data_IF_256194058850
#
_entry.id   IF_256194058850
#
_cell.length_a   1.000
_cell.length_b   1.000
_cell.length_c   1.000
_cell.angle_alpha   90.00
_cell.angle_beta   90.00
_cell.angle_gamma   90.00
#
_symmetry.space_group_name_H-M   'P 1'
#
loop_
_entity.id
_entity.type
_entity.pdbx_description
1 polymer ?
#
# COMPACT_ATOMS: atom_id res chain seq x y z
N UNK A 1 -11.75 -13.45 -20.65
CA UNK A 1 -11.05 -13.24 -20.11
C UNK A 1 -10.67 -13.04 -18.32
N UNK A 2 -10.08 -13.32 -17.54
CA UNK A 2 -10.24 -13.28 -16.10
C UNK A 2 -10.40 -11.54 -16.21
N UNK A 3 -9.87 -10.97 -16.45
CA UNK A 3 -10.40 -9.55 -16.65
C UNK A 3 -11.88 -9.07 -17.28
N UNK A 4 -12.27 -9.88 -18.10
CA UNK A 4 -14.04 -9.49 -18.13
C UNK A 4 -14.49 -10.20 -17.67
N UNK A 5 -14.38 -11.34 -16.73
CA UNK A 5 -15.11 -11.54 -15.64
C UNK A 5 -14.99 -11.06 -14.97
N UNK A 6 -14.22 -10.02 -14.32
CA UNK A 6 -14.24 -8.99 -12.80
C UNK A 6 -15.08 -8.16 -13.58
N UNK A 7 -14.62 -7.43 -14.34
CA UNK A 7 -15.78 -6.73 -14.48
C UNK A 7 -17.44 -6.64 -14.73
N UNK A 8 -17.78 -7.69 -15.69
CA UNK A 8 -19.05 -8.15 -15.50
C UNK A 8 -19.71 -8.06 -13.72
N UNK A 9 -18.75 -8.97 -12.90
CA UNK A 9 -19.35 -9.29 -11.92
C UNK A 9 -19.22 -7.99 -10.97
N UNK A 10 -18.36 -7.13 -11.11
CA UNK A 10 -18.13 -5.66 -10.44
C UNK A 10 -19.00 -4.74 -10.37
N UNK A 11 -20.25 -5.05 -11.36
CA UNK A 11 -21.29 -4.46 -12.15
C UNK A 11 -22.72 -4.45 -10.75
N UNK A 12 -22.08 -5.97 -10.00
CA UNK A 12 -23.15 -6.36 -8.93
C UNK A 12 -22.58 -6.42 -7.60
N UNK A 13 -21.58 -7.22 -7.64
CA UNK A 13 -20.42 -6.28 -6.35
C UNK A 13 -18.71 -6.52 -6.24
N UNK A 14 -18.64 -5.26 -5.80
CA UNK A 14 -17.00 -5.08 -6.54
C UNK A 14 -16.12 -6.07 -6.04
N UNK A 15 -15.25 -6.83 -7.22
CA UNK A 15 -14.28 -7.85 -6.95
C UNK A 15 -12.79 -7.43 -7.02
N UNK A 16 -12.20 -6.91 -5.51
CA UNK A 16 -11.42 -6.80 -5.40
C UNK A 16 -10.14 -7.89 -5.63
N UNK A 17 -9.28 -7.96 -5.82
CA UNK A 17 -8.07 -9.13 -5.19
C UNK A 17 -6.90 -9.09 -4.89
N UNK A 18 -6.07 -9.74 -4.18
CA UNK A 18 -4.65 -9.42 -3.91
C UNK A 18 -3.79 -11.04 -4.76
N UNK A 19 -2.97 -10.80 -4.97
CA UNK A 19 -2.18 -12.22 -5.42
C UNK A 19 -1.94 -13.11 -4.03
N UNK A 20 -2.33 -12.88 -3.10
CA UNK A 20 -2.46 -13.54 -1.57
C UNK A 20 -0.93 -14.23 -1.57
N UNK A 21 -0.92 -14.66 -0.54
CA UNK A 21 0.72 -15.15 0.09
C UNK A 21 1.09 -16.18 -0.92
N UNK A 22 0.32 -16.89 -0.79
CA UNK A 22 0.12 -18.59 -1.70
C UNK A 22 0.76 -18.18 -3.47
N UNK A 23 0.35 -16.86 -4.08
CA UNK A 23 0.26 -17.52 -5.00
C UNK A 23 -1.13 -17.66 -6.43
N UNK A 24 -1.82 -18.16 -5.48
CA UNK A 24 -3.26 -18.18 -5.90
C UNK A 24 -4.26 -15.96 -5.59
N UNK A 25 -4.86 -16.04 -6.41
CA UNK A 25 -5.66 -14.63 -6.47
C UNK A 25 -6.61 -15.62 -4.93
N UNK A 26 -6.94 -14.16 -4.03
CA UNK A 26 -7.65 -13.91 -3.12
C UNK A 26 -8.33 -12.65 -3.75
N UNK A 27 -9.85 -13.24 -3.89
CA UNK A 27 -10.78 -12.07 -4.37
C UNK A 27 -11.96 -11.88 -3.17
N UNK A 28 -12.04 -10.36 -3.19
CA UNK A 28 -12.78 -9.69 -1.27
C UNK A 28 -13.88 -9.25 -2.52
N UNK A 29 -14.93 -10.06 -2.10
CA UNK A 29 -16.33 -9.42 -2.69
C UNK A 29 -16.88 -8.03 -1.37
N UNK A 30 -17.16 -7.28 -2.49
CA UNK A 30 -17.72 -5.96 -1.31
C UNK A 30 -18.84 -5.18 -2.14
N UNK A 31 -20.00 -5.34 -1.11
CA UNK A 31 -21.22 -4.97 -1.59
C UNK A 31 -20.98 -3.31 -1.59
N UNK A 32 -22.21 -2.85 -2.09
CA UNK A 32 -21.79 -1.21 -2.15
C UNK A 32 -21.50 -0.27 -0.49
N UNK A 33 -22.24 -1.01 0.25
CA UNK A 33 -22.07 -0.52 2.03
C UNK A 33 -20.59 -0.94 2.00
N UNK A 34 -20.51 -1.90 2.23
CA UNK A 34 -18.63 -2.08 2.39
C UNK A 34 -17.76 -1.50 1.78
N UNK A 35 -18.09 -1.05 0.47
CA UNK A 35 -17.06 -0.49 -0.15
C UNK A 35 -16.98 0.62 -0.11
N UNK A 36 -18.17 1.49 0.43
CA UNK A 36 -18.23 3.19 0.86
C UNK A 36 -17.75 2.67 2.22
N UNK A 37 -17.73 1.98 3.42
CA UNK A 37 -17.17 1.84 4.61
C UNK A 37 -15.60 1.36 4.21
N UNK A 38 -15.12 0.80 3.43
CA UNK A 38 -14.10 0.74 3.09
C UNK A 38 -13.48 1.92 2.94
N UNK A 39 -13.83 2.57 1.80
CA UNK A 39 -13.07 4.06 1.40
C UNK A 39 -13.21 4.79 2.39
N UNK A 40 -14.73 4.94 3.47
CA UNK A 40 -14.66 6.12 4.22
C UNK A 40 -13.78 5.95 5.47
N UNK A 41 -13.62 5.04 5.43
CA UNK A 41 -12.29 4.51 6.59
C UNK A 41 -11.02 4.83 6.09
N UNK A 42 -10.51 4.73 5.01
CA UNK A 42 -9.00 4.58 4.75
C UNK A 42 -8.94 6.05 4.18
N UNK A 43 -10.16 6.84 4.05
CA UNK A 43 -9.89 8.36 3.84
C UNK A 43 -9.92 8.96 5.06
N UNK A 44 -10.80 8.87 6.22
CA UNK A 44 -11.04 9.44 7.68
C UNK A 44 -9.17 8.82 8.33
N UNK A 45 -9.34 7.90 8.47
CA UNK A 45 -8.25 7.62 8.72
C UNK A 45 -7.00 8.45 8.48
N UNK A 46 -6.63 8.39 7.28
CA UNK A 46 -5.66 9.15 6.63
C UNK A 46 -5.74 10.91 6.74
N UNK A 47 -6.89 11.28 6.76
CA UNK A 47 -7.20 12.43 7.64
C UNK A 47 -6.54 12.65 9.12
N UNK A 48 -6.82 11.87 10.09
CA UNK A 48 -6.79 12.25 10.81
C UNK A 48 -5.17 11.68 10.87
N UNK A 49 -4.42 10.79 10.67
CA UNK A 49 -3.07 10.65 10.34
C UNK A 49 -2.07 11.84 9.83
N UNK A 50 -2.71 12.63 9.11
CA UNK A 50 -2.04 13.34 8.21
C UNK A 50 -2.07 14.73 8.44
N UNK A 51 -3.23 14.99 8.92
CA UNK A 51 -4.11 16.21 9.23
C UNK A 51 -4.95 16.95 8.27
N UNK A 52 -6.40 18.24 8.55
CA UNK A 52 -6.86 18.37 7.74
C UNK A 52 -6.21 18.71 6.66
N UNK A 53 -5.38 19.70 6.18
CA UNK A 53 -4.59 20.04 5.47
C UNK A 53 -4.14 18.77 4.08
N UNK A 54 -4.39 17.96 4.20
CA UNK A 54 -3.91 17.17 3.12
C UNK A 54 -5.10 17.29 2.07
N UNK A 55 -6.64 17.41 2.59
CA UNK A 55 -7.71 17.83 1.56
C UNK A 55 -7.34 18.97 0.67
N UNK A 56 -6.51 19.76 0.67
CA UNK A 56 -6.34 20.94 0.01
C UNK A 56 -5.14 20.32 -1.10
N UNK A 57 -4.26 19.51 -0.87
CA UNK A 57 -2.71 19.02 -1.68
C UNK A 57 -3.46 17.78 -2.65
N UNK A 58 -2.72 17.76 -3.76
CA UNK A 58 -2.54 17.20 -5.33
C UNK A 58 -2.11 16.27 -4.96
N UNK A 59 -2.64 14.80 -5.28
CA UNK A 59 -2.44 13.45 -4.84
C UNK A 59 -2.38 13.17 -6.13
N UNK A 60 -0.48 12.49 -6.21
CA UNK A 60 -0.07 11.97 -7.40
C UNK A 60 0.59 10.32 -6.99
N UNK A 61 -0.51 9.72 -7.91
CA UNK A 61 -1.10 8.30 -7.63
C UNK A 61 0.40 7.64 -8.71
N UNK A 62 1.48 7.00 -8.28
CA UNK A 62 1.98 5.86 -9.11
C UNK A 62 1.84 4.62 -9.19
N UNK A 63 -0.04 4.72 -9.60
CA UNK A 63 -0.10 3.19 -9.56
C UNK A 63 -1.46 3.37 -10.75
N UNK A 64 -1.60 1.92 -11.43
CA UNK A 64 -2.90 2.12 -12.38
C UNK A 64 -4.49 2.35 -12.18
N UNK A 65 -4.76 3.21 -13.22
CA UNK A 65 -6.13 4.23 -13.06
C UNK A 65 -7.51 3.29 -13.14
N UNK A 66 -7.14 1.82 -13.92
CA UNK A 66 -8.46 0.75 -14.10
C UNK A 66 -7.30 -0.70 -13.70
N UNK A 67 -7.93 -1.16 -12.75
CA UNK A 67 -7.55 -2.42 -12.11
C UNK A 67 -8.31 -3.22 -10.96
N UNK A 68 -8.53 -4.22 -10.44
CA UNK A 68 -8.70 -4.42 -9.29
C UNK A 68 -8.20 -4.98 -8.28
N UNK A 69 -6.64 -4.63 -8.55
CA UNK A 69 -5.78 -4.83 -7.70
C UNK A 69 -6.14 -3.93 -6.17
N UNK A 70 -6.34 -4.36 -5.37
CA UNK A 70 -6.40 -3.74 -4.17
C UNK A 70 -5.44 -2.29 -4.03
N UNK A 71 -4.78 -2.27 -3.89
CA UNK A 71 -3.66 -1.58 -3.55
C UNK A 71 -3.38 -0.46 -4.70
N UNK A 72 -4.24 -0.50 -5.58
CA UNK A 72 -3.95 0.43 -6.75
C UNK A 72 -5.86 1.08 -6.94
N UNK A 73 -6.70 -0.19 -6.35
CA UNK A 73 -7.97 0.83 -6.47
C UNK A 73 -8.32 1.87 -5.25
N UNK A 74 -7.95 0.60 -4.18
CA UNK A 74 -8.39 1.81 -2.77
C UNK A 74 -7.68 3.51 -3.06
N UNK A 75 -6.44 3.53 -2.75
CA UNK A 75 -5.96 4.61 -2.72
C UNK A 75 -6.39 5.74 -3.48
N UNK A 76 -6.80 5.25 -4.88
CA UNK A 76 -7.28 6.05 -5.92
C UNK A 76 -8.55 6.77 -5.33
N UNK A 77 -9.43 5.95 -4.61
CA UNK A 77 -10.66 6.32 -4.59
C UNK A 77 -10.87 7.44 -3.38
N UNK A 78 -9.36 6.49 -2.21
CA UNK A 78 -9.25 7.71 -1.34
C UNK A 78 -9.07 8.82 -1.20
N UNK A 79 -7.94 9.13 -2.79
CA UNK A 79 -7.30 10.57 -3.31
C UNK A 79 -8.61 11.26 -3.34
N UNK A 80 -9.66 10.48 -4.68
CA UNK A 80 -10.47 11.60 -4.83
C UNK A 80 -11.85 11.90 -4.11
N UNK A 81 -11.92 11.07 -2.66
CA UNK A 81 -12.44 11.86 -1.65
C UNK A 81 -12.00 12.39 -0.92
N UNK A 82 -10.75 12.46 -0.36
CA UNK A 82 -10.22 13.64 0.34
C UNK A 82 -10.07 14.92 -0.69
N UNK A 83 -9.73 14.81 -1.79
CA UNK A 83 -8.99 16.37 -2.31
C UNK A 83 -9.66 16.28 -4.11
N UNK A 84 -10.52 15.37 -4.25
CA UNK A 84 -10.50 15.24 -5.62
C UNK A 84 -9.78 15.92 -6.93
N UNK A 85 -8.49 16.48 -6.74
CA UNK A 85 -7.43 16.62 -7.01
C UNK A 85 -6.49 15.27 -7.31
N UNK A 86 -6.72 14.64 -8.21
CA UNK A 86 -5.58 13.59 -8.35
C UNK A 86 -5.03 13.36 -9.65
N UNK A 87 -3.69 12.78 -10.09
CA UNK A 87 -2.99 12.12 -11.23
C UNK A 87 -2.90 10.43 -10.99
N UNK A 88 -3.26 9.91 -11.94
CA UNK A 88 -2.91 8.82 -11.91
C UNK A 88 -1.87 8.37 -13.00
N UNK A 89 -1.07 7.97 -12.54
CA UNK A 89 0.25 7.75 -14.02
C UNK A 89 0.04 6.63 -14.79
N UNK A 90 -0.55 5.51 -14.04
CA UNK A 90 -0.51 4.57 -15.16
C UNK A 90 -1.94 4.23 -15.63
N UNK A 91 -2.14 3.28 -16.88
CA UNK A 91 -3.31 3.54 -17.54
C UNK A 91 -4.16 2.47 -16.81
N UNK A 92 -3.92 0.97 -17.48
CA UNK A 92 -4.22 -0.67 -17.32
C UNK A 92 -3.61 -1.21 -16.92
N UNK A 93 -3.75 -2.02 -16.04
CA UNK A 93 -3.10 -3.40 -15.90
C UNK A 93 -4.31 -4.83 -15.54
N UNK A 94 -4.22 -5.42 -16.55
CA UNK A 94 -5.29 -6.25 -16.77
C UNK A 94 -4.71 -7.64 -15.74
N UNK A 95 -6.22 -7.70 -14.80
CA UNK A 95 -5.92 -8.92 -13.85
C UNK A 95 -5.05 -10.60 -14.56
N UNK A 96 -5.17 -10.41 -16.17
CA UNK A 96 -4.57 -11.60 -16.90
C UNK A 96 -2.72 -11.67 -16.88
N UNK A 97 -2.47 -10.06 -16.77
CA UNK A 97 -0.96 -10.07 -16.57
C UNK A 97 -0.35 -10.02 -15.55
N UNK A 98 -1.56 -9.90 -14.54
CA UNK A 98 -0.71 -9.97 -12.95
C UNK A 98 -0.89 -11.63 -12.36
N UNK A 99 -1.97 -12.40 -13.19
CA UNK A 99 -1.79 -13.61 -13.29
C UNK A 99 -0.52 -14.52 -13.36
N UNK A 100 -0.23 -13.87 -14.63
CA UNK A 100 0.98 -14.65 -15.40
C UNK A 100 1.82 -14.21 -15.05
N UNK A 101 2.16 -13.10 -14.23
CA UNK A 101 3.64 -12.94 -13.46
C UNK A 101 3.49 -13.66 -12.32
N UNK A 102 2.42 -14.10 -11.78
CA UNK A 102 2.22 -14.50 -9.86
C UNK A 102 2.26 -16.08 -10.29
N UNK A 103 2.35 -16.83 -11.46
CA UNK A 103 2.35 -18.15 -11.38
C UNK A 103 3.72 -18.85 -12.26
N UNK A 104 4.65 -19.52 -11.29
CA UNK A 104 5.26 -20.05 -12.29
C UNK A 104 5.65 -20.89 -13.73
N UNK A 105 5.90 -20.17 -14.96
CA UNK A 105 5.36 -21.00 -15.98
C UNK A 105 6.03 -22.21 -16.11
N UNK A 106 4.73 -22.83 -16.51
CA UNK A 106 4.89 -24.46 -16.70
C UNK A 106 5.55 -25.33 -17.70
N UNK A 107 5.21 -24.61 -18.74
CA UNK A 107 4.89 -24.87 -20.17
C UNK A 107 6.14 -24.24 -21.50
N UNK A 108 6.79 -24.07 -21.90
CA UNK A 108 7.43 -23.38 -23.03
C UNK A 108 6.91 -22.66 -23.08
N UNK A 109 5.62 -22.39 -24.17
CA UNK A 109 4.84 -21.33 -24.43
C UNK A 109 4.29 -20.21 -23.28
N UNK A 110 4.09 -20.73 -21.97
CA UNK A 110 4.51 -19.64 -20.82
C UNK A 110 5.52 -19.38 -20.18
N UNK A 111 6.72 -19.88 -20.77
CA UNK A 111 8.09 -19.24 -20.49
C UNK A 111 8.72 -18.41 -21.71
N UNK A 112 7.87 -18.31 -22.78
CA UNK A 112 7.81 -17.68 -23.63
C UNK A 112 6.90 -16.21 -23.32
N UNK A 113 5.96 -16.49 -23.02
CA UNK A 113 4.73 -15.26 -22.52
C UNK A 113 5.60 -14.89 -21.33
N UNK A 114 5.74 -15.85 -20.45
CA UNK A 114 6.21 -14.87 -18.96
C UNK A 114 7.78 -13.50 -19.88
N UNK A 115 8.49 -14.10 -20.33
CA UNK A 115 10.00 -13.48 -20.97
C UNK A 115 9.27 -12.21 -21.57
N UNK A 116 8.13 -12.25 -22.69
CA UNK A 116 7.36 -11.34 -23.44
C UNK A 116 6.57 -9.98 -22.16
N UNK A 117 6.07 -10.53 -21.15
CA UNK A 117 5.49 -10.07 -19.94
C UNK A 117 6.20 -8.92 -19.39
N UNK A 118 7.60 -9.96 -19.33
CA UNK A 118 8.76 -9.19 -18.38
C UNK A 118 9.63 -8.02 -18.90
N UNK A 119 9.84 -8.31 -20.50
CA UNK A 119 10.12 -7.30 -21.28
C UNK A 119 9.02 -6.23 -20.96
N UNK A 120 7.66 -5.60 -21.32
CA UNK A 120 6.70 -5.15 -21.29
C UNK A 120 6.95 -4.26 -19.76
N UNK A 121 7.12 -5.36 -19.03
CA UNK A 121 6.52 -4.42 -17.38
C UNK A 121 8.08 -3.58 -17.25
N UNK A 122 9.25 -4.00 -17.79
CA UNK A 122 10.37 -3.28 -17.84
C UNK A 122 10.10 -1.61 -18.87
N UNK A 123 9.33 -1.69 -19.46
CA UNK A 123 8.90 -0.54 -20.67
C UNK A 123 7.65 0.48 -19.65
N UNK A 124 6.91 -0.46 -18.88
CA UNK A 124 5.84 0.42 -18.45
C UNK A 124 6.52 0.79 -16.86
N UNK A 125 7.92 0.44 -15.77
CA UNK A 125 8.42 0.87 -15.02
C UNK A 125 8.94 2.66 -15.91
N UNK A 126 10.00 1.45 -16.89
CA UNK A 126 10.41 3.14 -17.38
C UNK A 126 9.21 4.26 -17.65
N UNK A 127 8.38 4.23 -18.03
CA UNK A 127 7.48 4.98 -18.29
C UNK A 127 6.87 6.06 -17.06
N UNK A 128 6.46 4.55 -16.53
CA UNK A 128 5.92 5.50 -14.98
C UNK A 128 7.16 5.92 -14.59
N UNK A 129 8.18 5.60 -14.01
CA UNK A 129 8.99 6.27 -13.31
C UNK A 129 9.48 7.42 -14.21
N UNK A 130 9.09 7.86 -15.77
CA UNK A 130 9.35 9.19 -16.54
C UNK A 130 8.10 9.98 -15.98
N UNK A 131 7.18 9.49 -16.04
CA UNK A 131 5.76 10.49 -15.46
C UNK A 131 5.75 10.80 -14.13
N UNK A 132 6.20 9.92 -13.49
CA UNK A 132 6.60 10.38 -12.10
C UNK A 132 7.97 11.55 -11.58
N UNK A 133 8.33 11.44 -12.42
CA UNK A 133 9.42 12.29 -12.46
C UNK A 133 9.06 14.03 -13.46
N UNK A 134 8.23 13.95 -14.42
CA UNK A 134 7.70 14.65 -14.88
C UNK A 134 6.52 15.59 -14.07
N UNK A 135 5.45 14.65 -13.25
CA UNK A 135 4.04 15.02 -12.80
C UNK A 135 5.24 16.07 -11.28
N UNK A 136 6.17 15.13 -10.57
CA UNK A 136 6.99 15.28 -9.45
C UNK A 136 7.73 17.16 -9.92
N UNK A 137 8.44 17.14 -10.48
CA UNK A 137 9.17 18.39 -11.39
C UNK A 137 8.20 19.71 -11.76
N UNK A 138 6.96 18.87 -11.94
CA UNK A 138 6.07 20.62 -12.20
C UNK A 138 5.07 20.79 -11.24
N UNK A 139 5.20 20.35 -9.48
CA UNK A 139 4.63 20.23 -8.86
C UNK A 139 5.59 21.08 -7.86
N UNK A 140 7.20 20.89 -8.18
CA UNK A 140 8.55 21.81 -7.59
C UNK A 140 8.46 22.83 -8.08
N UNK A 141 8.74 22.84 -9.23
CA UNK A 141 8.19 24.20 -10.22
C UNK A 141 7.38 25.13 -9.82
N UNK A 142 6.05 24.81 -9.40
CA UNK A 142 4.63 25.48 -8.92
C UNK A 142 4.77 25.52 -7.89
N UNK A 143 5.56 24.99 -7.07
CA UNK A 143 5.84 25.20 -5.63
C UNK A 143 4.37 24.53 -4.76
N UNK A 144 3.81 23.13 -5.66
CA UNK A 144 2.46 22.60 -5.01
C UNK A 144 2.86 21.65 -4.28
N UNK A 145 2.02 22.12 -3.60
CA UNK A 145 2.13 20.89 -1.91
C UNK A 145 0.98 19.49 -2.76
N UNK A 146 1.91 18.48 -2.48
CA UNK A 146 1.30 17.10 -3.21
C UNK A 146 1.48 16.14 -1.81
N UNK A 147 0.49 15.30 -2.39
CA UNK A 147 1.02 13.57 -2.08
C UNK A 147 1.58 12.39 -2.62
N UNK A 148 2.33 12.10 -2.75
CA UNK A 148 3.21 11.66 -3.62
C UNK A 148 2.73 10.25 -3.15
N UNK A 149 1.85 8.96 -3.74
CA UNK A 149 1.71 7.96 -3.46
C UNK A 149 2.43 6.89 -4.36
N UNK A 150 2.94 5.84 -3.91
CA UNK A 150 3.60 4.84 -4.54
C UNK A 150 3.55 3.11 -3.66
N UNK A 151 3.82 2.25 -4.35
CA UNK A 151 4.34 0.81 -3.61
C UNK A 151 5.86 1.48 -3.00
N UNK A 152 6.38 0.78 -1.69
CA UNK A 152 7.65 0.88 -1.40
C UNK A 152 8.85 0.50 -2.24
N UNK A 153 8.61 -0.44 -3.07
CA UNK A 153 9.72 -0.74 -4.45
C UNK A 153 9.55 0.05 -5.68
N UNK A 154 8.27 0.79 -5.66
CA UNK A 154 8.50 1.69 -6.89
C UNK A 154 9.00 3.27 -6.16
N UNK A 155 8.66 3.22 -5.17
CA UNK A 155 9.15 4.44 -4.48
C UNK A 155 10.95 4.73 -4.38
N UNK A 156 11.51 3.13 -4.01
CA UNK A 156 12.37 3.20 -4.06
C UNK A 156 13.48 3.03 -4.94
N UNK A 157 12.79 2.98 -6.36
CA UNK A 157 13.20 2.82 -7.61
C UNK A 157 13.48 4.22 -8.15
N UNK A 158 12.52 4.91 -8.43
CA UNK A 158 11.99 6.11 -8.26
C UNK A 158 13.09 7.02 -7.60
N UNK A 159 13.53 7.39 -6.28
CA UNK A 159 14.35 7.68 -5.26
C UNK A 159 16.01 7.54 -5.56
N UNK A 160 16.19 6.19 -5.71
CA UNK A 160 17.32 5.84 -6.53
C UNK A 160 17.73 6.49 -7.48
N UNK A 161 16.49 6.24 -8.39
CA UNK A 161 17.52 6.87 -10.02
C UNK A 161 17.53 8.84 -10.07
N UNK A 162 16.56 8.80 -9.26
CA UNK A 162 17.54 10.27 -8.60
C UNK A 162 18.66 10.49 -8.58
N UNK A 163 19.03 9.72 -7.36
CA UNK A 163 20.10 10.09 -7.04
C UNK A 163 21.30 9.60 -7.76
N UNK A 164 21.23 8.64 -8.36
CA UNK A 164 21.94 8.11 -9.36
C UNK A 164 22.11 9.10 -10.44
N UNK A 165 21.60 9.98 -10.80
CA UNK A 165 21.46 11.12 -11.83
C UNK A 165 22.14 12.24 -11.19
N UNK A 166 22.16 12.62 -10.15
CA UNK A 166 22.72 13.74 -8.96
C UNK A 166 21.81 14.72 -9.04
N UNK A 167 20.15 14.37 -9.43
CA UNK A 167 19.11 14.94 -9.09
C UNK A 167 18.63 15.28 -8.00
N UNK A 168 18.16 16.25 -7.14
CA UNK A 168 16.87 16.43 -6.48
C UNK A 168 15.73 16.90 -6.42
N UNK A 169 14.60 16.22 -6.18
CA UNK A 169 13.64 17.29 -6.51
C UNK A 169 12.76 17.63 -5.56
N UNK A 170 13.39 18.54 -4.76
CA UNK A 170 12.69 19.13 -3.12
C UNK A 170 11.31 19.24 -3.31
N UNK A 171 10.42 18.28 -2.29
CA UNK A 171 8.91 18.37 -2.37
C UNK A 171 8.53 19.88 -1.73
N UNK A 172 8.09 20.58 -2.27
CA UNK A 172 7.65 21.77 -1.38
C UNK A 172 6.40 22.06 0.03
N UNK A 173 6.79 22.75 0.66
CA UNK A 173 5.73 22.61 1.81
C UNK A 173 5.58 21.46 2.67
N UNK A 174 4.44 21.34 3.18
CA UNK A 174 3.98 20.02 3.88
C UNK A 174 3.95 18.95 3.07
N UNK A 175 4.31 18.67 1.98
CA UNK A 175 4.24 17.15 1.09
C UNK A 175 4.56 16.01 1.57
N UNK A 176 3.87 15.27 1.38
CA UNK A 176 4.10 13.72 2.33
C UNK A 176 4.50 13.27 1.41
N UNK A 177 4.98 11.80 1.30
CA UNK A 177 4.88 10.41 0.53
C UNK A 177 4.64 9.39 1.54
N UNK A 178 4.07 8.97 0.37
CA UNK A 178 2.70 7.60 0.95
C UNK A 178 3.10 6.44 0.24
N UNK A 179 3.51 5.04 1.29
CA UNK A 179 4.32 4.34 0.88
C UNK A 179 2.67 2.71 1.58
N UNK A 180 2.90 1.45 0.52
CA UNK A 180 2.21 1.06 1.12
C UNK A 180 2.67 -0.96 0.58
N UNK A 181 1.98 -1.84 1.05
CA UNK A 181 1.74 -3.35 0.63
C UNK A 181 2.88 -3.69 1.22
N UNK A 182 3.98 -3.06 2.05
CA UNK A 182 5.29 -3.88 2.45
C UNK A 182 6.42 -4.21 2.45
N UNK A 183 7.30 -4.74 3.14
CA UNK A 183 8.88 -4.15 2.58
C UNK A 183 9.27 -5.18 2.07
N UNK A 184 9.70 -5.34 0.82
CA UNK A 184 10.05 -6.59 0.56
C UNK A 184 10.88 -5.59 -1.14
N UNK A 185 11.87 -4.55 -0.93
CA UNK A 185 12.77 -3.88 -1.25
C UNK A 185 14.07 -5.09 -1.71
N UNK A 186 14.84 -4.52 -2.72
CA UNK A 186 15.83 -5.32 -2.75
C UNK A 186 16.43 -5.71 -1.44
N UNK A 187 17.37 -6.79 -1.69
CA UNK A 187 17.68 -8.04 -0.88
C UNK A 187 19.03 -7.08 -0.02
N UNK A 188 18.66 -6.68 1.42
CA UNK A 188 19.38 -5.76 2.17
C UNK A 188 19.56 -4.53 2.42
N UNK A 189 18.35 -3.92 1.38
CA UNK A 189 17.76 -2.51 1.72
C UNK A 189 17.11 -2.75 3.40
N UNK A 190 17.08 -1.63 4.35
CA UNK A 190 16.71 -1.53 5.51
C UNK A 190 15.85 0.19 5.06
N UNK A 191 14.66 -0.33 6.08
CA UNK A 191 14.22 1.01 6.42
C UNK A 191 14.35 2.29 6.97
N UNK A 192 16.04 2.63 7.36
CA UNK A 192 16.43 3.48 7.63
C UNK A 192 16.98 4.33 5.89
N UNK A 193 17.98 2.98 5.44
CA UNK A 193 18.43 3.30 4.22
C UNK A 193 17.34 3.66 3.19
N UNK A 194 16.11 3.51 3.13
CA UNK A 194 14.83 4.01 2.50
C UNK A 194 14.95 5.48 2.83
N UNK A 195 14.57 5.61 4.07
CA UNK A 195 14.36 6.82 4.80
C UNK A 195 15.16 7.97 4.63
N UNK A 196 16.85 6.93 4.73
CA UNK A 196 17.45 8.35 3.93
C UNK A 196 17.55 8.73 2.38
N UNK A 197 17.36 7.61 1.80
CA UNK A 197 17.42 7.95 0.01
C UNK A 197 16.03 8.87 -0.19
N UNK A 198 15.08 9.07 0.19
CA UNK A 198 13.47 9.60 0.40
C UNK A 198 14.12 11.38 0.83
N UNK A 199 14.79 11.33 1.34
CA UNK A 199 15.35 13.00 1.75
C UNK A 199 16.19 13.49 0.89
N UNK A 200 17.34 12.42 0.68
CA UNK A 200 18.35 12.70 -0.57
C UNK A 200 17.51 13.15 -1.95
N UNK A 201 16.87 12.52 -2.23
CA UNK A 201 16.06 12.42 -3.72
C UNK A 201 15.14 13.69 -3.36
N UNK A 202 14.12 13.82 -2.49
CA UNK A 202 12.75 14.61 -2.61
C UNK A 202 12.67 15.32 -1.26
N UNK A 203 13.76 15.79 -0.60
CA UNK A 203 14.01 16.46 0.69
C UNK A 203 13.08 15.75 1.96
N UNK A 204 12.05 14.60 1.95
CA UNK A 204 11.19 14.15 2.98
C UNK A 204 12.06 13.69 3.98
N UNK A 205 11.48 14.15 5.25
CA UNK A 205 12.82 14.01 6.69
C UNK A 205 11.75 12.59 6.99
N UNK A 206 12.11 11.52 6.34
CA UNK A 206 11.69 10.50 7.26
C UNK A 206 12.40 10.10 8.34
N UNK A 207 11.15 9.40 9.35
CA UNK A 207 10.17 9.09 9.17
C UNK A 207 9.14 10.04 9.18
N UNK A 208 9.07 11.16 9.64
CA UNK A 208 8.54 12.10 9.32
C UNK A 208 7.92 12.86 8.21
N UNK A 209 6.89 13.02 7.71
CA UNK A 209 5.95 12.87 6.60
C UNK A 209 6.44 11.59 5.63
N UNK A 210 6.26 10.62 5.96
CA UNK A 210 6.28 9.46 5.26
C UNK A 210 5.55 8.62 6.06
N UNK A 211 4.45 8.44 5.30
CA UNK A 211 3.73 7.86 5.25
C UNK A 211 3.06 6.19 5.41
N UNK A 212 4.04 5.42 6.15
CA UNK A 212 3.45 4.00 5.38
C UNK A 212 2.13 3.00 5.97
N UNK A 213 1.80 2.25 5.25
CA UNK A 213 0.53 2.15 5.52
C UNK A 213 0.84 0.41 5.16
N UNK A 214 0.39 -0.45 6.77
CA UNK A 214 -0.02 -1.74 6.52
C UNK A 214 -1.42 -2.05 6.33
N UNK A 215 -1.41 -3.21 5.66
CA UNK A 215 -2.89 -3.60 5.35
C UNK A 215 -3.08 -4.70 4.56
N UNK A 216 -4.16 -5.22 4.16
CA UNK A 216 -4.69 -6.55 3.28
C UNK A 216 -5.79 -6.11 2.82
N UNK A 217 -5.64 -6.94 2.00
CA UNK A 217 -6.98 -7.02 0.45
C UNK A 217 -8.47 -7.59 1.05
N UNK A 218 -8.39 -8.03 2.45
CA UNK A 218 -9.66 -8.49 3.05
C UNK A 218 -10.24 -7.69 4.40
N UNK A 219 -8.95 -6.62 5.03
CA UNK A 219 -9.56 -5.75 5.21
C UNK A 219 -10.04 -4.30 4.59
N UNK A 220 -11.08 -3.60 5.62
CA UNK A 220 -11.80 -2.43 5.14
C UNK A 220 -10.92 -1.11 5.79
N UNK A 221 -9.53 -1.59 6.31
CA UNK A 221 -8.60 -0.49 7.76
C UNK A 221 -7.66 -0.57 7.01
N UNK A 222 -6.52 0.85 7.03
CA UNK A 222 -5.59 0.48 6.75
C UNK A 222 -4.66 1.15 8.46
N UNK A 223 -3.70 0.63 8.91
CA UNK A 223 -2.79 0.72 9.47
C UNK A 223 -2.21 1.87 9.45
N UNK A 224 -2.23 3.19 9.01
CA UNK A 224 -1.68 4.83 8.58
C UNK A 224 -0.19 4.64 9.97
N UNK A 225 1.16 5.06 9.29
CA UNK A 225 2.22 5.45 10.00
C UNK A 225 1.87 7.24 10.66
N UNK A 226 2.08 7.38 11.77
CA UNK A 226 1.75 8.98 11.99
C UNK A 226 2.70 9.81 11.58
N UNK A 227 2.05 11.13 11.04
CA UNK A 227 3.57 12.21 10.06
C UNK A 227 4.23 12.63 10.82
N UNK A 228 4.29 12.35 12.36
CA UNK A 228 5.29 12.90 13.25
C UNK A 228 6.40 11.69 13.97
N UNK A 229 6.08 10.78 13.15
CA UNK A 229 7.32 9.70 13.92
C UNK A 229 6.87 8.19 13.01
N UNK A 230 6.25 8.02 12.50
CA UNK A 230 6.05 6.83 11.60
C UNK A 230 5.55 5.55 12.83
N UNK A 231 4.92 5.82 13.35
CA UNK A 231 4.31 4.83 14.45
C UNK A 231 3.24 4.04 13.59
N UNK A 232 2.53 2.92 13.58
CA UNK A 232 1.30 2.64 13.02
C UNK A 232 0.24 2.26 13.73
N UNK A 233 -0.78 3.49 13.70
CA UNK A 233 -1.81 3.85 14.55
C UNK A 233 -3.12 2.46 14.38
N UNK A 234 -3.49 1.89 15.10
CA UNK A 234 -5.04 1.16 15.13
C UNK A 234 -6.06 2.11 15.20
N UNK A 235 -7.39 1.96 13.97
CA UNK A 235 -8.30 3.05 14.27
C UNK A 235 -8.98 2.57 15.20
N UNK A 236 -9.59 3.44 15.58
CA UNK A 236 -10.85 3.14 16.85
C UNK A 236 -12.03 2.34 16.63
N UNK A 237 -12.47 2.12 15.34
CA UNK A 237 -13.66 1.00 14.70
C UNK A 237 -12.65 -0.16 14.46
N UNK A 238 -11.76 -0.37 14.48
CA UNK A 238 -11.52 -1.93 14.27
C UNK A 238 -10.85 -2.80 15.50
N UNK A 239 -11.14 -3.79 15.89
CA UNK A 239 -10.66 -4.39 16.81
C UNK A 239 -9.40 -5.45 16.89
N UNK A 240 -8.47 -5.21 17.30
CA UNK A 240 -7.40 -5.77 16.94
C UNK A 240 -7.25 -6.84 17.93
N UNK A 241 -6.23 -8.21 17.96
CA UNK A 241 -6.32 -9.37 19.31
C UNK A 241 -4.68 -9.70 18.44
N UNK A 242 -4.03 -9.69 19.76
CA UNK A 242 -2.70 -10.98 19.62
C UNK A 242 -2.65 -11.58 19.93
N UNK A 243 -2.43 -13.16 19.33
CA UNK A 243 -2.96 -14.53 19.62
C UNK A 243 -1.22 -15.28 20.12
N UNK A 244 -1.76 -15.93 21.07
CA UNK A 244 -0.64 -16.99 21.20
C UNK A 244 -0.66 -17.94 20.06
N UNK A 245 0.45 -19.11 20.21
CA UNK A 245 1.09 -20.22 19.55
C UNK A 245 -0.05 -21.06 19.70
N UNK A 246 -1.52 -21.24 20.81
CA UNK A 246 -2.31 -21.95 20.91
C UNK A 246 -3.75 -21.20 20.16
N UNK A 247 -3.20 -19.76 19.60
CA UNK A 247 -4.42 -19.25 19.23
C UNK A 247 -5.62 -18.41 20.47
N UNK A 248 -4.73 -18.53 21.26
CA UNK A 248 -5.71 -17.72 22.69
C UNK A 248 -5.36 -16.55 22.66
N UNK A 249 -6.16 -15.83 23.07
CA UNK A 249 -5.65 -14.11 23.34
C UNK A 249 -5.13 -13.80 24.03
N UNK A 250 -4.44 -12.62 23.83
CA UNK A 250 -3.09 -12.36 24.84
C UNK A 250 -3.33 -11.11 25.42
N UNK A 251 -2.91 -10.63 26.44
CA UNK A 251 -3.61 -8.94 26.88
C UNK A 251 -3.49 -8.23 26.40
N UNK A 252 -4.19 -7.29 26.56
CA UNK A 252 -4.27 -5.46 25.74
C UNK A 252 -3.53 -4.45 26.63
N UNK A 253 -2.48 -5.00 27.48
CA UNK A 253 -1.77 -3.26 27.88
C UNK A 253 -0.59 -3.89 27.44
N UNK A 254 0.49 -2.65 27.43
CA UNK A 254 1.89 -2.79 27.47
C UNK A 254 2.40 -3.26 26.33
N UNK A 255 3.37 -4.02 26.54
CA UNK A 255 3.75 -4.46 25.05
C UNK A 255 3.77 -5.26 24.57
N UNK A 256 3.18 -5.96 23.44
CA UNK A 256 2.75 -7.52 23.56
C UNK A 256 3.20 -7.79 21.51
N UNK A 257 3.16 -9.30 21.56
CA UNK A 257 3.77 -9.32 20.12
C UNK A 257 2.94 -10.76 19.92
N UNK A 258 2.68 -11.11 19.29
CA UNK A 258 1.96 -12.07 18.99
C UNK A 258 1.32 -11.99 17.46
N UNK A 259 0.65 -13.70 17.07
CA UNK A 259 0.14 -13.05 15.51
C UNK A 259 -1.42 -12.63 15.55
N UNK A 260 -1.08 -11.40 14.52
CA UNK A 260 -2.06 -10.49 14.49
C UNK A 260 -3.50 -10.74 14.31
N UNK A 261 -4.43 -10.86 14.56
CA UNK A 261 -5.99 -10.77 14.36
C UNK A 261 -6.95 -9.83 14.89
N UNK A 262 -7.94 -9.47 13.64
CA UNK A 262 -8.76 -8.60 13.99
C UNK A 262 -9.89 -9.05 13.43
N UNK A 263 -11.07 -8.24 14.54
CA UNK A 263 -12.58 -8.01 13.87
C UNK A 263 -12.84 -6.85 13.24
N UNK A 264 -12.80 -6.87 12.21
CA UNK A 264 -13.31 -5.71 10.99
C UNK A 264 -14.84 -5.37 10.90
N UNK A 265 -15.49 -4.21 11.67
CA UNK A 265 -17.12 -4.19 11.66
C UNK A 265 -17.59 -3.69 9.93
N UNK A 266 -16.73 -3.30 10.00
CA UNK A 266 -17.02 -2.80 7.94
C UNK A 266 -17.31 -3.57 7.59
N UNK A 267 -16.67 -4.95 7.08
CA UNK A 267 -16.95 -5.97 6.38
C UNK A 267 -18.53 -6.75 6.43
N UNK A 268 -19.72 -6.07 5.81
CA UNK A 268 -20.77 -6.43 5.75
C UNK A 268 -21.01 -7.19 4.38
N UNK A 269 -20.18 -7.33 3.59
CA UNK A 269 -20.52 -8.78 2.64
C UNK A 269 -19.63 -9.58 2.73
N UNK A 270 -18.89 -9.95 3.69
CA UNK A 270 -18.70 -11.02 4.24
C UNK A 270 -17.87 -11.37 5.40
N UNK A 271 -17.59 -11.89 6.20
CA UNK A 271 -16.67 -12.24 8.05
C UNK A 271 -15.87 -11.46 7.75
N UNK A 272 -15.91 -10.41 8.60
CA UNK A 272 -14.43 -9.78 8.94
C UNK A 272 -13.97 -10.00 10.18
N UNK A 273 -13.76 -11.32 10.15
CA UNK A 273 -12.65 -12.11 11.60
C UNK A 273 -11.74 -12.31 10.91
N UNK A 274 -10.80 -11.94 11.18
CA UNK A 274 -9.38 -12.84 10.19
C UNK A 274 -8.55 -12.77 10.99
N UNK A 275 -7.73 -13.68 11.25
CA UNK A 275 -6.40 -14.28 11.84
C UNK A 275 -5.49 -14.20 10.57
N UNK A 276 -4.04 -13.09 10.69
CA UNK A 276 -3.45 -13.03 9.72
C UNK A 276 -2.22 -14.21 9.60
N UNK A 277 -1.47 -13.98 8.48
CA UNK A 277 0.02 -14.72 8.49
C UNK A 277 1.15 -13.95 8.94
N UNK A 278 0.85 -12.76 9.79
CA UNK A 278 1.64 -11.87 10.59
C UNK A 278 1.94 -12.09 12.10
N UNK A 279 2.92 -12.03 12.26
CA UNK A 279 3.39 -12.09 14.06
C UNK A 279 3.78 -10.07 14.18
N UNK A 280 3.07 -9.69 14.88
CA UNK A 280 3.41 -8.45 15.09
C UNK A 280 3.38 -7.85 16.35
N UNK A 281 4.22 -6.63 16.82
CA UNK A 281 4.05 -6.14 18.29
C UNK A 281 3.55 -4.65 18.12
N UNK A 282 2.50 -4.77 19.31
CA UNK A 282 1.71 -3.90 19.32
C UNK A 282 2.05 -3.30 21.27
N UNK A 283 2.32 -1.73 20.71
CA UNK A 283 2.40 -1.28 21.93
C UNK A 283 0.81 -0.46 22.52
N UNK A 284 -0.10 -0.86 24.19
CA UNK A 284 -0.88 -0.32 23.89
C UNK A 284 -1.09 0.65 24.36
N UNK A 285 0.14 1.39 24.96
CA UNK A 285 0.10 2.18 25.70
C UNK A 285 0.02 3.70 25.08
N UNK A 286 -0.08 3.42 23.93
CA UNK A 286 -0.18 4.16 22.83
C UNK A 286 1.19 4.76 21.91
N UNK A 287 0.94 5.73 21.12
CA UNK A 287 2.04 6.39 20.34
C UNK A 287 3.20 7.36 21.20
N UNK A 288 4.35 6.95 21.03
CA UNK A 288 5.11 8.10 21.52
C UNK A 288 5.58 9.13 20.68
N UNK A 289 5.22 9.31 19.33
CA UNK A 289 5.83 10.17 18.60
C UNK A 289 4.41 11.56 18.33
N UNK A 290 3.13 10.89 19.35
CA UNK A 290 2.15 11.86 18.82
C UNK A 290 1.00 11.69 19.52
N UNK A 291 -0.10 12.90 19.87
CA UNK A 291 -0.74 12.75 20.67
C UNK A 291 -2.11 12.08 20.51
N UNK A 292 -2.26 11.24 19.78
CA UNK A 292 -3.48 10.29 19.04
C UNK A 292 -3.25 9.43 20.02
N UNK A 293 -4.88 9.11 20.96
CA UNK A 293 -4.84 7.79 21.59
C UNK A 293 -4.82 6.64 21.26
N UNK A 294 -4.74 4.99 21.47
CA UNK A 294 -4.82 4.32 21.08
C UNK A 294 -3.87 3.32 20.57
N UNK A 295 -3.72 1.89 20.23
CA UNK A 295 -2.76 1.03 20.53
C UNK A 295 -2.06 1.37 19.10
N UNK A 296 -0.36 1.13 18.67
CA UNK A 296 0.36 1.65 17.70
C UNK A 296 0.78 0.08 17.59
N UNK A 297 1.22 0.08 16.49
CA UNK A 297 1.73 -1.41 15.74
C UNK A 297 3.70 -0.77 15.81
N UNK A 298 4.32 -1.28 16.66
CA UNK A 298 5.72 -1.13 16.36
C UNK A 298 6.91 -1.79 15.16
N UNK A 299 6.18 -3.39 14.96
CA UNK A 299 7.05 -4.08 13.98
C UNK A 299 6.45 -5.32 13.75
N UNK A 300 6.33 -5.59 12.06
CA UNK A 300 5.58 -6.73 12.09
C UNK A 300 6.37 -7.65 11.19
N UNK A 301 6.39 -9.08 11.30
CA UNK A 301 6.79 -10.08 10.53
C UNK A 301 6.06 -11.44 9.70
N UNK A 302 6.74 -11.41 8.74
CA UNK A 302 6.03 -12.99 8.27
C UNK A 302 5.98 -13.91 9.06
N UNK A 303 4.96 -14.88 9.58
CA UNK A 303 5.41 -15.97 10.06
C UNK A 303 5.57 -17.45 8.97
N UNK A 304 6.83 -17.92 9.18
CA UNK A 304 8.06 -18.51 8.38
C UNK A 304 7.15 -19.48 7.68
N UNK A 305 6.43 -20.23 8.52
CA UNK A 305 5.06 -21.83 7.63
C UNK A 305 4.32 -20.79 6.32
N UNK A 306 3.87 -19.90 6.33
CA UNK A 306 3.30 -18.74 5.65
C UNK A 306 4.04 -18.00 4.57
N UNK A 307 4.91 -18.46 3.68
CA UNK A 307 5.81 -17.09 2.79
C UNK A 307 4.94 -16.33 1.74
N UNK A 308 5.33 -14.95 2.21
CA UNK A 308 4.38 -14.21 1.77
C UNK A 308 4.82 -13.13 0.35
N UNK A 309 3.69 -13.40 -0.24
CA UNK A 309 3.72 -12.74 -2.15
C UNK A 309 2.27 -11.88 -2.49
N UNK A 310 2.31 -10.78 -1.44
CA UNK A 310 1.16 -9.75 -1.03
C UNK A 310 1.30 -8.55 -2.20
N UNK A 311 -0.02 -8.17 -2.91
CA UNK A 311 -0.24 -7.12 -3.68
C UNK A 311 0.82 -6.14 -4.36
N UNK A 312 1.87 -5.45 -3.26
CA UNK A 312 3.05 -4.46 -3.83
C UNK A 312 4.04 -5.29 -4.56
N UNK A 313 4.30 -6.67 -4.20
CA UNK A 313 5.15 -7.34 -4.65
C UNK A 313 4.79 -7.93 -5.90
N UNK A 314 3.58 -8.08 -6.22
CA UNK A 314 3.18 -8.41 -8.05
C UNK A 314 3.20 -7.10 -8.74
N UNK A 315 2.98 -5.70 -7.70
CA UNK A 315 3.14 -4.72 -8.77
C UNK A 315 4.73 -4.75 -8.69
N UNK A 316 5.36 -4.47 -7.96
CA UNK A 316 6.27 -4.70 -8.08
C UNK A 316 7.39 -5.76 -9.29
N UNK A 317 6.53 -7.26 -9.04
CA UNK A 317 7.02 -8.34 -10.43
C UNK A 317 6.34 -7.36 -11.76
N UNK A 318 5.23 -7.06 -11.60
CA UNK A 318 4.38 -6.91 -12.88
C UNK A 318 5.56 -5.46 -13.50
N UNK A 319 6.37 -4.55 -12.92
CA UNK A 319 7.62 -3.51 -13.21
C UNK A 319 8.77 -4.01 -13.60
N UNK A 320 9.15 -5.52 -13.29
CA UNK A 320 10.22 -6.14 -13.19
C UNK A 320 11.25 -5.85 -12.14
N UNK A 321 10.44 -5.98 -10.93
CA UNK A 321 11.32 -6.36 -9.68
C UNK A 321 11.22 -7.47 -8.83
#
# INVERSE_FOLDING_TARGET
SLQKFLDDLSQYIWLSYSSGTTGRFTFIPRDEQTKEFCIRSFAEAAVAISGDYVRNMHFILALPRKTHLFISWIPKEVAERISGKVTVLLNEISADIVRARTKPPATFSEKVKSSIIGLLGGIMKSKLIKKLYSEVEKAVAKREEIILFGSMPVMYAFCKKLVERGERLELPGRSIVVTGGGFKLEKGVSIEQFNKLLYEALGIPAPERHVDGYGMCECNILFYSCVEGGEKHVPPWVKVLLLDEELRPLPEYGRQTGRLAFFDPLAQSYPGFIITGDKVTINWNGCSKCSREGPVIEKIERIKSEEGRGCALVLGKILGE
#
